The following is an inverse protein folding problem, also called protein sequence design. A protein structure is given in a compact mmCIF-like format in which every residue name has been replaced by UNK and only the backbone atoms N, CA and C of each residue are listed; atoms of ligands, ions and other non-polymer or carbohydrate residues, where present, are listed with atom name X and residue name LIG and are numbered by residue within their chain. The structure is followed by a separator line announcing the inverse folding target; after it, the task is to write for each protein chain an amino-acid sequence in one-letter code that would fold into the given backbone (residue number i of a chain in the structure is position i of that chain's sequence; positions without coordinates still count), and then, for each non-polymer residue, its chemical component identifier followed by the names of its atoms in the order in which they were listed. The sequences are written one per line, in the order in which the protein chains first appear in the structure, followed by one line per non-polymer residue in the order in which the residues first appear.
data_IF_642858612188
#
_entry.id   IF_642858612188
#
_cell.length_a   1.000
_cell.length_b   1.000
_cell.length_c   1.000
_cell.angle_alpha   90.00
_cell.angle_beta   90.00
_cell.angle_gamma   90.00
#
_symmetry.space_group_name_H-M   'P 1'
#
loop_
_entity.id
_entity.type
_entity.pdbx_description
1 polymer ?
#
# COMPACT_ATOMS: atom_id res chain seq x y z
N UNK A 1 -39.54 -14.09 -100.45
CA UNK A 1 -38.57 -15.37 -100.21
C UNK A 1 -37.40 -15.17 -100.15
N UNK A 2 -36.85 -16.38 -98.59
CA UNK A 2 -36.86 -17.10 -97.79
C UNK A 2 -36.12 -16.80 -97.35
N UNK A 3 -36.64 -17.60 -95.32
CA UNK A 3 -36.62 -18.04 -94.53
C UNK A 3 -35.09 -17.73 -94.00
N UNK A 4 -35.50 -17.30 -92.18
CA UNK A 4 -34.24 -17.95 -91.28
C UNK A 4 -33.32 -16.78 -90.93
N UNK A 5 -32.88 -17.17 -89.53
CA UNK A 5 -33.38 -17.52 -88.31
C UNK A 5 -33.01 -16.50 -87.07
N UNK A 6 -33.40 -17.91 -86.04
CA UNK A 6 -33.09 -17.35 -84.18
C UNK A 6 -31.76 -16.93 -83.90
N UNK A 7 -31.26 -15.32 -83.32
CA UNK A 7 -31.10 -15.52 -81.79
C UNK A 7 -31.30 -15.65 -80.63
N UNK A 8 -31.17 -16.86 -79.60
CA UNK A 8 -31.57 -17.62 -78.29
C UNK A 8 -30.90 -16.49 -77.26
N UNK A 9 -31.95 -15.97 -76.53
CA UNK A 9 -31.51 -15.39 -75.13
C UNK A 9 -31.12 -16.60 -74.15
N UNK A 10 -30.31 -17.12 -74.24
CA UNK A 10 -30.48 -18.34 -72.81
C UNK A 10 -29.58 -17.14 -71.23
N UNK A 11 -30.87 -17.00 -70.83
CA UNK A 11 -31.07 -16.84 -69.26
C UNK A 11 -30.22 -17.96 -68.38
N UNK A 12 -29.10 -17.40 -67.82
CA UNK A 12 -28.26 -18.50 -66.79
C UNK A 12 -29.02 -18.57 -65.63
N UNK A 13 -29.67 -19.91 -65.36
CA UNK A 13 -30.26 -19.87 -64.08
C UNK A 13 -30.19 -19.54 -62.64
N UNK A 14 -30.86 -18.85 -62.17
CA UNK A 14 -30.36 -17.70 -61.08
C UNK A 14 -30.39 -19.03 -59.54
N UNK A 15 -28.88 -18.98 -59.26
CA UNK A 15 -28.39 -19.44 -57.84
C UNK A 15 -29.05 -18.89 -57.26
N UNK A 16 -29.64 -20.06 -56.23
CA UNK A 16 -31.10 -19.73 -55.01
C UNK A 16 -29.79 -19.76 -53.72
N UNK A 17 -29.12 -18.42 -53.23
CA UNK A 17 -28.44 -18.36 -51.97
C UNK A 17 -29.49 -18.83 -51.19
N UNK A 18 -28.79 -20.40 -50.58
CA UNK A 18 -29.25 -20.35 -48.93
C UNK A 18 -29.03 -19.49 -48.19
N UNK A 19 -29.92 -18.25 -47.72
CA UNK A 19 -29.57 -17.99 -46.79
C UNK A 19 -30.06 -18.36 -45.17
N UNK A 20 -28.69 -18.73 -45.23
CA UNK A 20 -28.54 -19.67 -43.41
C UNK A 20 -29.06 -18.88 -42.60
N UNK A 21 -30.33 -20.14 -42.19
CA UNK A 21 -31.36 -19.06 -41.19
C UNK A 21 -30.44 -18.88 -39.49
N UNK A 22 -30.14 -17.94 -39.64
CA UNK A 22 -29.51 -18.16 -37.96
C UNK A 22 -30.40 -18.20 -37.04
N UNK A 23 -30.68 -19.47 -36.34
CA UNK A 23 -32.22 -19.52 -35.31
C UNK A 23 -31.47 -19.24 -34.30
N UNK A 24 -32.06 -18.11 -33.67
CA UNK A 24 -31.95 -16.87 -32.63
C UNK A 24 -32.90 -17.54 -31.73
N UNK A 25 -32.31 -18.51 -31.18
CA UNK A 25 -33.83 -19.41 -29.81
C UNK A 25 -33.46 -18.18 -28.70
N UNK A 26 -34.54 -17.59 -28.39
CA UNK A 26 -34.60 -16.36 -27.82
C UNK A 26 -34.75 -17.12 -26.00
N UNK A 27 -34.21 -17.10 -24.98
CA UNK A 27 -34.52 -17.20 -23.88
C UNK A 27 -35.82 -17.53 -23.28
N UNK A 28 -36.69 -18.16 -22.58
CA UNK A 28 -38.06 -18.39 -21.58
C UNK A 28 -37.95 -17.31 -20.42
N UNK A 29 -38.87 -17.11 -20.29
CA UNK A 29 -38.96 -16.35 -18.89
C UNK A 29 -38.91 -17.27 -17.59
N UNK A 30 -39.08 -18.44 -17.85
CA UNK A 30 -38.72 -19.46 -17.14
C UNK A 30 -37.69 -19.34 -16.66
N UNK A 31 -36.96 -20.17 -18.15
CA UNK A 31 -35.09 -20.17 -18.00
C UNK A 31 -33.97 -19.06 -17.35
N UNK A 32 -35.24 -17.65 -17.46
CA UNK A 32 -34.39 -16.35 -17.21
C UNK A 32 -34.15 -16.49 -15.56
N UNK A 33 -36.26 -16.48 -15.27
CA UNK A 33 -36.24 -16.83 -13.44
C UNK A 33 -35.72 -17.67 -13.21
N UNK A 34 -35.27 -19.34 -13.31
CA UNK A 34 -34.40 -20.51 -12.85
C UNK A 34 -32.88 -19.82 -12.59
N UNK A 35 -32.44 -19.28 -13.84
CA UNK A 35 -31.61 -18.62 -13.85
C UNK A 35 -30.61 -17.74 -12.66
N UNK A 36 -31.53 -16.83 -12.91
CA UNK A 36 -31.30 -15.80 -11.63
C UNK A 36 -31.52 -16.44 -10.13
N UNK A 37 -32.43 -17.50 -10.03
CA UNK A 37 -32.43 -18.20 -8.62
C UNK A 37 -31.46 -18.55 -8.57
N UNK A 38 -30.38 -19.53 -9.36
CA UNK A 38 -29.50 -20.02 -8.60
C UNK A 38 -28.45 -18.93 -8.96
N UNK A 39 -27.85 -18.29 -9.66
CA UNK A 39 -27.31 -17.00 -9.25
C UNK A 39 -27.11 -16.76 -8.14
N UNK A 40 -27.90 -16.03 -7.50
CA UNK A 40 -28.83 -15.41 -6.21
C UNK A 40 -28.27 -16.76 -5.27
N UNK A 41 -28.40 -17.61 -5.19
CA UNK A 41 -27.88 -18.73 -4.12
C UNK A 41 -26.61 -18.72 -4.67
N UNK A 42 -26.09 -18.97 -5.12
CA UNK A 42 -24.70 -19.02 -5.48
C UNK A 42 -23.56 -17.55 -4.65
N UNK A 43 -24.37 -16.55 -5.79
CA UNK A 43 -23.98 -14.93 -4.96
C UNK A 43 -23.95 -14.65 -3.57
N UNK A 44 -25.21 -15.22 -2.67
CA UNK A 44 -25.17 -15.31 -1.13
C UNK A 44 -24.27 -16.27 -0.74
N UNK A 45 -23.82 -17.16 -0.95
CA UNK A 45 -22.43 -17.82 -0.05
C UNK A 45 -21.31 -18.15 -0.58
N UNK A 46 -21.14 -17.36 -1.73
CA UNK A 46 -19.91 -16.65 -2.13
C UNK A 46 -19.10 -15.46 -1.93
N UNK A 47 -20.18 -14.83 -1.49
CA UNK A 47 -20.11 -12.82 -0.97
C UNK A 47 -19.32 -13.15 0.05
N UNK A 48 -19.58 -13.53 1.48
CA UNK A 48 -18.71 -13.57 2.33
C UNK A 48 -17.17 -14.46 2.30
N UNK A 49 -17.46 -15.25 1.82
CA UNK A 49 -15.98 -15.82 1.89
C UNK A 49 -14.76 -15.14 0.99
N UNK A 50 -15.49 -14.16 -0.07
CA UNK A 50 -14.89 -13.13 -1.37
C UNK A 50 -14.42 -12.83 -0.10
N UNK A 51 -14.77 -11.99 1.00
CA UNK A 51 -13.92 -10.37 1.61
C UNK A 51 -13.22 -10.95 2.59
N UNK A 52 -13.40 -12.29 3.24
CA UNK A 52 -12.08 -13.04 3.99
C UNK A 52 -11.00 -13.38 3.29
N UNK A 53 -11.17 -13.86 1.98
CA UNK A 53 -10.16 -13.62 0.81
C UNK A 53 -9.42 -13.19 0.65
N UNK A 54 -10.39 -11.76 -0.23
CA UNK A 54 -9.11 -10.56 0.05
C UNK A 54 -8.69 -9.45 0.74
N UNK A 55 -9.20 -9.57 2.29
CA UNK A 55 -8.66 -9.33 3.63
C UNK A 55 -7.30 -10.19 3.58
N UNK A 56 -7.09 -11.56 3.28
CA UNK A 56 -6.09 -12.38 3.56
C UNK A 56 -5.03 -12.29 2.45
N UNK A 57 -5.23 -11.75 1.41
CA UNK A 57 -4.44 -11.54 0.13
C UNK A 57 -3.90 -9.90 0.75
N UNK A 58 -4.48 -9.28 1.07
CA UNK A 58 -4.34 -7.60 1.81
C UNK A 58 -3.08 -7.94 2.84
N UNK A 59 -3.55 -8.69 4.01
CA UNK A 59 -2.24 -8.79 4.86
C UNK A 59 -1.16 -9.66 4.09
N UNK A 60 -1.51 -10.84 2.98
CA UNK A 60 -0.41 -11.60 2.76
C UNK A 60 0.44 -10.54 2.16
N UNK A 61 0.21 -9.29 0.84
CA UNK A 61 0.62 -8.22 0.84
C UNK A 61 1.60 -7.65 1.93
N UNK A 62 1.11 -7.14 3.03
CA UNK A 62 1.50 -6.46 3.87
C UNK A 62 2.74 -6.98 4.71
N UNK A 63 2.81 -8.32 5.32
CA UNK A 63 4.03 -9.03 4.94
C UNK A 63 5.07 -9.54 4.26
N UNK A 64 4.51 -9.92 3.11
CA UNK A 64 5.70 -9.69 2.12
C UNK A 64 6.46 -8.09 1.49
N UNK A 65 6.06 -7.64 1.69
CA UNK A 65 6.25 -6.05 1.55
C UNK A 65 7.32 -5.78 2.65
N UNK A 66 6.73 -6.35 4.16
CA UNK A 66 7.30 -6.06 5.35
C UNK A 66 9.00 -6.92 5.30
N UNK A 67 8.98 -8.21 4.52
CA UNK A 67 9.69 -8.59 4.81
C UNK A 67 10.86 -8.14 3.46
N UNK A 68 10.96 -7.83 2.63
CA UNK A 68 11.15 -6.96 1.30
C UNK A 68 11.87 -5.69 2.04
N UNK A 69 11.31 -5.10 2.33
CA UNK A 69 11.65 -3.50 3.24
C UNK A 69 12.51 -3.86 4.17
N UNK A 70 12.29 -5.18 5.36
CA UNK A 70 13.64 -4.97 5.92
C UNK A 70 15.00 -5.82 5.35
N UNK A 71 14.84 -6.52 4.29
CA UNK A 71 15.81 -6.75 3.56
C UNK A 71 16.80 -5.23 3.00
N UNK A 72 15.45 -4.40 2.51
CA UNK A 72 16.24 -3.28 1.75
C UNK A 72 16.90 -2.36 2.64
N UNK A 73 16.07 -2.41 4.09
CA UNK A 73 16.93 -1.48 4.72
C UNK A 73 18.41 -2.31 5.12
N UNK A 74 18.06 -3.70 5.99
CA UNK A 74 19.83 -4.25 5.90
C UNK A 74 20.86 -3.38 4.80
N UNK A 75 20.43 -4.03 3.47
CA UNK A 75 21.31 -3.85 2.72
C UNK A 75 22.06 -2.16 2.46
N UNK A 76 20.76 -1.38 2.99
CA UNK A 76 20.89 0.25 3.12
C UNK A 76 22.21 0.24 3.96
N UNK A 77 22.32 -0.23 5.36
CA UNK A 77 22.85 -0.04 6.69
C UNK A 77 24.51 -0.51 6.48
N UNK A 78 24.40 -1.54 5.75
CA UNK A 78 25.82 -2.07 5.06
C UNK A 78 26.15 -1.63 3.63
N UNK A 79 25.31 -0.54 3.38
CA UNK A 79 26.04 -0.35 1.74
C UNK A 79 27.17 0.50 2.14
N UNK A 80 28.15 0.38 1.07
CA UNK A 80 29.64 1.20 1.15
C UNK A 80 29.14 2.60 0.64
N UNK A 81 29.62 3.82 1.60
CA UNK A 81 29.25 5.06 1.13
C UNK A 81 28.09 5.53 2.02
N UNK A 82 27.65 4.67 2.52
CA UNK A 82 26.42 4.82 3.51
C UNK A 82 27.07 5.56 5.05
N UNK A 83 26.19 6.22 5.90
CA UNK A 83 26.67 6.59 7.49
C UNK A 83 26.70 5.32 8.27
N UNK A 84 25.93 4.25 7.86
CA UNK A 84 26.35 3.00 8.90
C UNK A 84 24.70 2.97 9.91
N UNK A 85 23.76 4.19 9.22
CA UNK A 85 22.38 4.22 10.05
C UNK A 85 21.35 4.70 9.32
N UNK A 86 19.82 4.48 9.33
CA UNK A 86 19.15 4.87 8.80
C UNK A 86 18.66 6.25 9.40
N UNK A 87 18.39 7.09 8.11
CA UNK A 87 18.01 8.51 8.38
C UNK A 87 16.96 8.81 8.75
N UNK A 88 16.72 9.71 9.70
CA UNK A 88 15.45 10.05 10.56
C UNK A 88 14.57 10.85 9.44
N UNK A 89 13.46 10.35 9.14
CA UNK A 89 12.55 11.06 8.57
C UNK A 89 11.47 11.56 9.24
N UNK A 90 11.00 11.46 10.65
CA UNK A 90 10.21 12.34 11.29
C UNK A 90 10.82 12.60 12.58
N UNK A 91 10.15 13.53 13.48
CA UNK A 91 10.63 14.18 14.62
C UNK A 91 11.79 15.15 14.60
N UNK A 92 12.94 15.27 15.75
CA UNK A 92 13.93 16.24 15.38
C UNK A 92 14.75 15.40 15.16
N UNK A 93 15.66 16.14 14.12
CA UNK A 93 17.13 16.00 13.66
C UNK A 93 17.03 15.03 12.33
N UNK A 94 15.85 15.70 11.34
CA UNK A 94 16.07 15.08 10.32
C UNK A 94 17.21 15.52 9.20
N UNK A 95 18.02 15.00 8.76
CA UNK A 95 19.03 15.46 8.60
C UNK A 95 18.81 15.98 6.83
N UNK A 96 18.93 17.43 6.89
CA UNK A 96 18.51 18.04 5.80
C UNK A 96 19.69 18.87 5.27
N UNK A 97 20.22 19.66 4.12
CA UNK A 97 20.73 20.58 3.26
C UNK A 97 19.82 21.60 2.65
N UNK A 98 20.49 22.72 3.26
CA UNK A 98 19.37 24.02 1.95
C UNK A 98 19.12 24.68 3.40
N UNK A 99 19.62 26.12 3.26
CA UNK A 99 19.17 26.82 4.07
C UNK A 99 17.82 27.02 4.51
N UNK A 100 17.25 26.72 3.52
CA UNK A 100 15.22 26.92 3.74
C UNK A 100 14.76 25.65 4.09
N UNK A 101 15.47 24.55 3.94
CA UNK A 101 15.08 23.17 4.16
C UNK A 101 15.25 22.74 5.69
N UNK A 102 16.36 23.48 6.18
CA UNK A 102 17.23 23.45 7.32
C UNK A 102 16.61 23.92 8.58
N UNK A 103 16.04 25.97 8.07
CA UNK A 103 15.23 26.04 8.68
C UNK A 103 13.75 25.89 8.98
N UNK A 104 13.03 24.34 8.28
CA UNK A 104 11.89 24.47 8.20
C UNK A 104 11.44 23.69 9.77
N UNK A 105 10.03 23.69 9.90
CA UNK A 105 9.96 23.40 11.29
C UNK A 105 9.85 21.92 11.11
N UNK A 106 9.85 20.55 12.15
CA UNK A 106 10.18 19.27 12.14
C UNK A 106 8.80 18.73 11.89
N UNK A 107 7.73 19.38 11.96
CA UNK A 107 6.45 19.21 11.56
C UNK A 107 6.44 19.22 9.67
N UNK A 108 6.94 20.17 9.20
CA UNK A 108 7.17 20.44 7.69
C UNK A 108 8.58 19.31 7.39
N UNK A 109 9.39 19.03 7.88
CA UNK A 109 10.20 17.91 7.34
C UNK A 109 9.76 16.53 7.50
N UNK A 110 9.07 16.31 8.56
CA UNK A 110 8.37 15.24 8.58
C UNK A 110 7.04 14.78 7.54
N UNK A 111 6.37 16.10 7.26
CA UNK A 111 5.44 15.62 6.41
C UNK A 111 6.01 15.71 4.66
N UNK A 112 7.48 15.93 4.75
CA UNK A 112 8.04 15.82 3.49
C UNK A 112 8.94 14.60 3.17
N UNK A 113 9.91 14.51 3.94
CA UNK A 113 10.66 13.18 4.30
C UNK A 113 9.84 12.01 4.67
N UNK A 114 10.57 10.87 3.50
CA UNK A 114 10.21 9.55 3.57
C UNK A 114 11.34 8.38 3.06
N UNK A 115 11.48 7.40 4.22
CA UNK A 115 12.64 6.42 3.95
C UNK A 115 12.58 5.30 2.99
N UNK A 116 11.44 5.69 2.28
CA UNK A 116 10.66 4.86 0.71
C UNK A 116 11.54 5.89 -0.45
N UNK A 117 11.69 6.96 -0.12
CA UNK A 117 12.29 8.04 -1.15
C UNK A 117 13.74 7.54 -1.01
N UNK A 118 14.49 7.90 0.38
CA UNK A 118 15.91 7.23 0.44
C UNK A 118 16.32 5.95 -0.25
N UNK A 119 15.24 4.80 0.22
CA UNK A 119 15.26 3.13 -0.76
C UNK A 119 15.72 3.34 -2.23
N UNK A 120 14.67 4.15 -2.56
CA UNK A 120 14.54 4.55 -4.23
C UNK A 120 15.65 5.38 -4.73
N UNK A 121 16.02 6.35 -4.08
CA UNK A 121 17.22 7.12 -4.70
C UNK A 121 18.41 6.67 -4.40
N UNK A 122 18.64 5.62 -3.51
CA UNK A 122 20.12 4.74 -3.93
C UNK A 122 20.11 3.33 -4.39
N UNK A 123 18.97 2.99 -5.08
CA UNK A 123 18.45 1.89 -5.65
C UNK A 123 18.19 0.46 -4.63
N UNK A 124 17.85 0.96 -3.38
CA UNK A 124 17.40 -0.56 -2.58
C UNK A 124 15.90 -0.88 -2.30
N UNK A 125 14.78 -0.03 -3.53
CA UNK A 125 14.08 -0.26 -4.05
C UNK A 125 14.12 0.18 -5.45
N UNK A 126 13.29 -0.55 -6.02
CA UNK A 126 12.78 -0.54 -7.46
C UNK A 126 11.70 0.01 -7.84
N UNK A 127 10.53 0.28 -7.14
CA UNK A 127 9.51 0.91 -6.97
C UNK A 127 9.28 1.21 -5.82
N UNK A 128 8.21 2.95 -6.14
CA UNK A 128 7.29 3.45 -4.98
C UNK A 128 6.46 2.33 -4.42
N UNK A 129 6.12 2.38 -3.03
CA UNK A 129 5.67 1.49 -2.27
C UNK A 129 4.04 1.50 -2.48
N UNK A 130 3.24 0.36 -2.93
CA UNK A 130 1.96 0.24 -3.03
C UNK A 130 1.40 -0.53 -2.21
N UNK A 131 0.26 -0.72 -1.47
CA UNK A 131 -0.50 -1.37 -0.61
C UNK A 131 -1.98 -1.07 -0.81
N UNK A 132 -2.90 -2.58 -0.85
CA UNK A 132 -4.24 -2.59 -1.04
C UNK A 132 -5.07 -2.06 0.78
N UNK A 133 -4.16 -2.29 1.40
CA UNK A 133 -4.48 -2.25 3.14
C UNK A 133 -4.42 -0.41 3.35
N UNK A 134 -5.49 -0.02 3.60
CA UNK A 134 -6.11 1.04 4.31
C UNK A 134 -5.78 2.52 3.25
N UNK A 135 -5.40 3.33 3.61
CA UNK A 135 -5.37 4.33 2.16
C UNK A 135 -5.11 3.78 0.72
N UNK A 136 -5.53 4.01 -0.41
CA UNK A 136 -5.40 4.07 -1.42
C UNK A 136 -4.87 5.86 -2.44
N UNK A 137 -4.54 6.44 -1.57
CA UNK A 137 -3.91 7.36 -1.60
C UNK A 137 -2.35 7.37 -1.74
N UNK A 138 -1.91 7.80 -2.87
CA UNK A 138 -0.52 7.60 -3.55
C UNK A 138 0.35 8.76 -3.95
N UNK A 139 -0.62 10.02 -3.69
CA UNK A 139 0.01 11.37 -3.91
C UNK A 139 0.28 12.30 -2.51
N UNK A 140 1.26 13.06 -2.58
CA UNK A 140 1.00 14.15 -2.03
C UNK A 140 0.28 15.35 -1.82
N UNK A 141 -0.39 15.63 -0.72
CA UNK A 141 -1.07 16.82 -0.62
C UNK A 141 -0.04 18.10 -0.93
N UNK A 142 -0.57 19.61 -0.67
CA UNK A 142 0.73 20.53 -0.55
C UNK A 142 0.99 20.86 -2.26
N UNK A 143 1.84 22.05 -2.24
CA UNK A 143 2.16 22.25 -3.47
C UNK A 143 3.53 22.63 -3.31
N UNK A 144 4.28 22.76 -4.53
CA UNK A 144 5.88 23.04 -4.76
C UNK A 144 6.46 21.59 -4.72
N UNK A 145 8.53 21.78 -4.59
CA UNK A 145 8.90 20.87 -4.78
C UNK A 145 8.74 19.29 -4.11
N UNK A 146 9.27 18.48 -3.98
CA UNK A 146 9.00 17.18 -3.57
C UNK A 146 10.65 17.28 -2.73
N UNK A 147 10.55 16.73 -1.54
CA UNK A 147 12.25 16.12 -0.23
C UNK A 147 12.71 15.49 -1.37
N UNK A 148 13.87 15.28 -1.63
CA UNK A 148 14.42 14.08 -2.12
C UNK A 148 15.63 13.92 -1.87
N UNK A 149 16.21 12.68 -1.77
CA UNK A 149 17.60 12.28 -0.55
C UNK A 149 18.99 13.05 -2.12
N UNK A 150 19.67 13.21 -1.44
CA UNK A 150 20.92 13.48 -1.84
C UNK A 150 21.81 12.30 -1.11
N UNK A 151 22.47 11.09 -1.76
CA UNK A 151 23.67 10.61 -1.06
C UNK A 151 25.07 11.38 -1.13
N UNK A 152 25.49 11.98 -1.47
CA UNK A 152 26.16 12.82 -1.54
C UNK A 152 26.57 13.66 0.03
N UNK A 153 25.32 14.29 0.23
CA UNK A 153 25.03 15.33 1.38
C UNK A 153 24.71 14.52 2.53
N UNK A 154 24.22 12.77 2.22
CA UNK A 154 23.52 12.47 3.70
C UNK A 154 22.54 12.91 3.90
N UNK A 155 21.88 13.34 3.41
CA UNK A 155 20.86 14.43 3.38
C UNK A 155 19.58 14.62 2.82
N UNK A 156 18.57 14.99 3.38
CA UNK A 156 17.42 15.51 2.48
C UNK A 156 17.65 17.27 1.80
N UNK A 157 17.35 16.96 1.09
CA UNK A 157 17.12 18.36 0.27
C UNK A 157 15.83 18.95 -0.37
N UNK A 158 15.87 20.04 -1.21
CA UNK A 158 14.76 20.34 -2.02
C UNK A 158 15.28 21.36 -3.35
N UNK A 159 15.14 20.75 -4.30
CA UNK A 159 15.33 22.16 -5.25
C UNK A 159 14.60 22.28 -6.43
N UNK A 160 14.41 23.43 -6.17
CA UNK A 160 15.61 24.95 -5.81
C UNK A 160 15.42 25.18 -4.35
N UNK A 161 16.31 25.08 -2.93
CA UNK A 161 15.95 25.30 -1.76
C UNK A 161 14.94 26.10 -1.21
N UNK A 162 13.80 25.60 -0.71
CA UNK A 162 12.52 26.05 -0.41
C UNK A 162 12.68 25.29 0.75
N UNK A 163 11.43 25.85 1.69
CA UNK A 163 11.04 24.74 3.03
C UNK A 163 9.99 23.31 1.83
N UNK A 164 10.15 22.74 2.94
CA UNK A 164 9.19 21.33 2.72
C UNK A 164 7.41 21.95 2.68
N UNK A 165 7.13 21.82 1.21
CA UNK A 165 5.58 22.24 1.41
C UNK A 165 4.85 20.50 1.11
N UNK A 166 5.41 20.25 0.43
CA UNK A 166 5.05 18.63 -0.05
C UNK A 166 4.38 17.59 1.51
N UNK A 167 2.93 17.40 1.58
CA UNK A 167 2.38 16.34 2.45
C UNK A 167 2.77 14.98 2.45
N UNK A 168 3.17 13.94 2.71
CA UNK A 168 2.72 12.53 2.78
C UNK A 168 1.98 11.73 3.60
N UNK A 169 1.66 12.62 4.70
CA UNK A 169 1.39 11.93 5.98
C UNK A 169 -0.21 11.14 5.73
N UNK A 170 -0.96 10.98 4.70
CA UNK A 170 -2.04 10.68 4.17
C UNK A 170 -1.78 9.64 3.68
N UNK A 171 -0.59 9.06 3.03
CA UNK A 171 0.35 7.52 1.99
C UNK A 171 0.77 7.26 2.59
N UNK A 172 0.29 5.50 2.39
CA UNK A 172 1.19 4.40 2.88
C UNK A 172 2.77 4.44 2.63
N UNK A 173 3.95 4.93 3.62
CA UNK A 173 4.97 5.09 3.59
C UNK A 173 5.92 4.51 4.41
N UNK A 174 7.41 4.58 4.25
CA UNK A 174 8.43 4.08 5.18
C UNK A 174 9.10 5.62 5.89
N UNK A 175 9.02 5.06 7.54
CA UNK A 175 9.70 6.55 8.06
C UNK A 175 10.61 5.56 9.04
N UNK A 176 11.43 6.63 9.67
CA UNK A 176 11.85 6.84 10.73
C UNK A 176 12.64 7.42 11.76
N UNK A 177 12.33 7.36 13.18
CA UNK A 177 12.70 8.26 13.95
C UNK A 177 12.79 7.83 15.10
N UNK A 178 13.36 8.62 15.95
CA UNK A 178 14.04 7.95 17.72
C UNK A 178 13.19 7.64 18.70
N UNK A 179 13.64 6.38 19.14
CA UNK A 179 13.05 5.51 20.04
C UNK A 179 11.88 6.36 20.98
N UNK A 180 10.70 6.57 21.54
CA UNK A 180 10.35 7.32 22.41
C UNK A 180 9.74 5.99 24.05
N UNK A 181 10.57 5.25 24.20
CA UNK A 181 10.25 3.86 25.44
C UNK A 181 9.04 4.80 26.39
N UNK A 182 9.14 6.07 26.86
CA UNK A 182 7.70 6.15 27.59
C UNK A 182 7.21 6.09 27.22
N UNK A 183 6.25 6.20 26.01
CA UNK A 183 5.09 6.31 25.19
C UNK A 183 4.84 4.96 24.79
N UNK A 184 3.59 4.14 24.88
CA UNK A 184 3.34 2.99 24.47
C UNK A 184 3.08 2.93 23.59
N UNK A 185 3.18 1.84 22.64
CA UNK A 185 3.63 1.67 21.33
C UNK A 185 2.56 2.24 20.42
N UNK A 186 0.80 2.04 20.49
CA UNK A 186 -0.29 2.97 20.15
C UNK A 186 -0.04 4.28 20.16
N UNK A 187 0.77 5.16 21.16
CA UNK A 187 0.46 6.44 21.31
C UNK A 187 1.90 6.90 20.83
N UNK A 188 3.18 6.21 20.75
CA UNK A 188 4.44 6.33 19.80
C UNK A 188 4.06 6.94 18.66
N UNK A 189 3.23 6.16 18.03
CA UNK A 189 3.42 6.66 15.90
C UNK A 189 4.54 5.90 15.25
N UNK A 190 4.99 5.00 15.78
CA UNK A 190 6.27 4.06 15.13
C UNK A 190 7.64 4.20 16.09
N UNK A 191 7.58 5.11 16.90
CA UNK A 191 8.26 5.60 18.19
C UNK A 191 8.81 4.40 18.88
N UNK A 192 7.72 3.24 19.08
CA UNK A 192 7.91 2.61 19.99
C UNK A 192 7.39 1.37 19.51
N UNK A 193 7.97 -0.09 20.18
CA UNK A 193 6.89 -1.57 20.12
C UNK A 193 7.78 -2.33 20.83
N UNK A 194 6.69 -3.80 21.37
CA UNK A 194 7.29 -4.54 22.72
C UNK A 194 7.68 -5.67 22.34
N UNK A 195 8.99 -6.16 21.48
CA UNK A 195 8.73 -7.46 20.43
C UNK A 195 9.12 -8.62 20.73
N UNK A 196 9.03 -8.48 22.27
CA UNK A 196 9.52 -9.89 23.17
C UNK A 196 8.21 -10.32 23.82
N UNK A 197 7.30 -9.77 24.57
CA UNK A 197 6.36 -9.19 25.57
C UNK A 197 5.68 -8.46 25.57
N UNK A 198 4.96 -7.78 26.21
CA UNK A 198 3.51 -7.17 26.56
C UNK A 198 4.08 -5.79 27.37
N UNK A 199 5.51 -5.57 28.06
CA UNK A 199 5.96 -4.95 28.98
C UNK A 199 7.05 -3.97 28.41
N UNK A 200 7.94 -4.86 27.67
CA UNK A 200 9.42 -4.37 27.58
C UNK A 200 9.38 -3.11 26.33
N UNK A 201 9.48 -1.86 26.34
CA UNK A 201 9.60 -0.95 25.19
C UNK A 201 10.98 -1.04 24.83
N UNK A 202 10.84 -0.56 23.89
CA UNK A 202 12.27 -0.67 22.89
C UNK A 202 13.65 0.07 23.67
N UNK A 203 14.79 0.67 23.53
CA UNK A 203 16.05 1.30 24.18
C UNK A 203 15.61 2.10 23.97
N UNK A 204 15.71 3.41 24.59
CA UNK A 204 16.21 5.27 24.36
C UNK A 204 17.04 4.97 23.36
N UNK A 205 17.37 5.73 22.45
CA UNK A 205 18.55 6.52 21.74
C UNK A 205 18.49 5.86 20.29
N UNK A 206 17.47 4.58 20.33
CA UNK A 206 17.29 4.04 18.95
C UNK A 206 16.97 4.83 17.92
N UNK A 207 16.86 4.58 16.46
CA UNK A 207 16.79 5.14 15.16
C UNK A 207 15.60 3.74 14.78
N UNK A 208 14.29 4.35 15.17
CA UNK A 208 13.46 2.88 14.68
C UNK A 208 12.91 3.00 13.14
N UNK A 209 12.97 1.99 12.31
CA UNK A 209 12.46 2.40 11.02
C UNK A 209 11.02 1.32 11.37
N UNK A 210 9.83 2.11 10.40
CA UNK A 210 8.87 1.28 10.51
C UNK A 210 7.79 1.58 9.30
N UNK A 211 7.10 0.47 8.81
CA UNK A 211 6.07 0.84 7.99
C UNK A 211 4.59 1.84 8.16
N UNK A 212 4.50 2.61 7.73
CA UNK A 212 2.88 3.07 7.86
C UNK A 212 2.11 2.71 7.16
N UNK A 213 0.89 2.60 7.60
CA UNK A 213 -0.25 2.31 6.66
C UNK A 213 -1.65 3.25 7.17
N UNK A 214 -1.97 4.37 6.79
CA UNK A 214 -2.84 5.18 7.53
C UNK A 214 -4.26 4.44 7.00
N UNK A 215 -5.28 4.83 7.76
CA UNK A 215 -6.61 4.73 7.73
C UNK A 215 -7.14 3.00 7.48
N UNK A 216 -6.24 2.18 8.27
CA UNK A 216 -6.67 0.93 7.79
C UNK A 216 -7.77 0.18 8.49
N UNK A 217 -8.96 -0.39 7.73
CA UNK A 217 -10.67 -0.63 8.63
C UNK A 217 -10.16 -1.58 10.05
N UNK A 218 -10.71 -1.45 10.97
CA UNK A 218 -10.39 -2.24 12.50
C UNK A 218 -9.71 -3.27 12.43
N UNK A 219 -10.73 -4.19 11.27
CA UNK A 219 -10.70 -5.38 11.08
C UNK A 219 -9.60 -6.02 10.67
N UNK A 220 -9.16 -4.91 10.00
CA UNK A 220 -7.97 -5.28 8.96
C UNK A 220 -6.75 -5.13 9.77
N UNK A 221 -6.65 -4.11 10.68
CA UNK A 221 -5.94 -3.81 11.91
C UNK A 221 -5.63 -5.11 12.41
N UNK A 222 -6.65 -5.37 13.17
CA UNK A 222 -6.51 -6.65 13.81
C UNK A 222 -5.86 -7.93 13.73
N UNK A 223 -6.55 -8.34 12.41
CA UNK A 223 -6.08 -9.45 11.56
C UNK A 223 -4.64 -9.43 11.21
N UNK A 224 -4.43 -8.01 10.69
CA UNK A 224 -2.78 -8.39 10.62
C UNK A 224 -2.33 -8.24 11.65
N UNK A 225 -2.43 -7.81 12.77
CA UNK A 225 -1.49 -7.88 14.11
C UNK A 225 -1.80 -9.34 14.93
N UNK A 226 -3.18 -10.27 14.36
CA UNK A 226 -2.74 -11.69 14.32
C UNK A 226 -1.89 -11.96 13.88
N UNK A 227 -1.83 -11.98 12.63
CA UNK A 227 -1.06 -12.66 11.12
C UNK A 227 0.79 -12.62 11.45
N UNK A 228 1.27 -11.14 11.96
CA UNK A 228 2.15 -10.68 12.18
C UNK A 228 3.03 -11.35 13.77
N UNK A 229 1.95 -10.85 14.32
CA UNK A 229 2.60 -11.12 16.06
C UNK A 229 2.52 -12.20 16.77
N UNK A 230 3.60 -12.43 17.53
CA UNK A 230 3.40 -13.68 18.11
C UNK A 230 2.13 -14.34 18.48
N UNK A 231 1.50 -15.41 18.75
CA UNK A 231 0.22 -15.77 19.29
C UNK A 231 0.15 -15.00 20.76
N UNK A 232 1.24 -15.25 21.31
CA UNK A 232 0.85 -14.51 22.87
C UNK A 232 1.56 -13.17 23.15
N UNK A 233 1.25 -12.31 22.00
CA UNK A 233 1.39 -11.12 21.91
C UNK A 233 -0.07 -9.94 20.70
N UNK A 234 -1.11 -11.31 20.97
CA UNK A 234 -2.37 -11.23 20.11
C UNK A 234 -2.95 -10.23 20.62
N UNK A 235 -3.58 -9.10 20.00
CA UNK A 235 -4.48 -7.66 20.57
C UNK A 235 -5.57 -8.35 20.97
N UNK A 236 -6.48 -7.48 21.29
CA UNK A 236 -7.92 -7.74 21.69
C UNK A 236 -8.40 -7.14 20.94
N UNK A 237 -9.86 -7.53 19.86
CA UNK A 237 -10.52 -6.54 19.02
C UNK A 237 -11.08 -5.18 19.73
N UNK A 238 -10.66 -4.29 18.63
CA UNK A 238 -11.51 -2.97 18.98
C UNK A 238 -10.18 -2.13 19.99
N UNK A 239 -9.43 -2.89 20.63
CA UNK A 239 -8.74 -2.25 21.73
C UNK A 239 -7.04 -2.08 20.71
N UNK A 240 -6.38 -0.97 21.35
CA UNK A 240 -5.16 -0.98 20.90
C UNK A 240 -3.76 -2.23 20.77
N UNK A 241 -3.32 -2.38 19.94
CA UNK A 241 -1.99 -3.00 19.82
C UNK A 241 -1.27 -2.44 20.63
N UNK A 242 -0.50 -2.84 21.68
CA UNK A 242 0.76 -2.44 22.16
C UNK A 242 1.94 -3.43 22.63
N UNK A 243 1.75 -4.71 21.94
CA UNK A 243 2.65 -5.18 21.67
C UNK A 243 3.04 -6.08 20.39
N UNK A 244 4.48 -7.09 20.05
CA UNK A 244 4.40 -7.09 18.87
C UNK A 244 5.12 -6.74 17.88
N UNK A 245 5.33 -6.93 16.77
CA UNK A 245 5.47 -5.83 15.77
C UNK A 245 4.73 -5.23 14.96
N UNK A 246 3.63 -5.19 15.35
CA UNK A 246 2.48 -4.71 14.71
C UNK A 246 2.28 -3.37 15.75
N UNK A 247 1.81 -2.13 15.66
CA UNK A 247 1.27 -1.45 16.69
C UNK A 247 0.05 -0.72 16.19
N UNK A 248 -0.37 -0.14 17.35
CA UNK A 248 -1.91 0.48 16.51
C UNK A 248 -2.77 1.53 17.52
N UNK A 249 -3.30 2.20 17.54
CA UNK A 249 -4.41 2.72 18.41
C UNK A 249 -5.76 2.39 18.03
N UNK A 250 -5.94 2.21 19.39
CA UNK A 250 -7.52 1.98 19.83
C UNK A 250 -8.74 2.57 18.41
N UNK A 251 -9.26 2.11 17.33
CA UNK A 251 -9.74 2.34 15.94
C UNK A 251 -10.34 3.44 16.66
N UNK A 252 -10.57 4.50 15.82
CA UNK A 252 -11.81 5.57 15.57
C UNK A 252 -12.61 5.71 14.63
N UNK A 253 -13.85 5.64 14.36
CA UNK A 253 -14.66 5.85 13.33
C UNK A 253 -14.25 4.35 12.19
N UNK A 254 -14.36 3.06 13.08
CA UNK A 254 -13.79 2.30 12.55
C UNK A 254 -12.41 1.60 11.68
N UNK A 255 -11.56 3.06 12.17
CA UNK A 255 -10.41 2.62 11.15
C UNK A 255 -9.29 3.02 12.24
N UNK A 256 -8.53 2.80 11.99
CA UNK A 256 -6.97 2.93 12.84
C UNK A 256 -5.36 3.28 11.70
N UNK A 257 -4.50 4.22 12.20
CA UNK A 257 -3.45 4.43 11.56
C UNK A 257 -2.45 2.58 12.20
N UNK A 258 -1.82 2.33 11.31
CA UNK A 258 -1.00 1.13 11.81
C UNK A 258 0.44 0.92 11.35
N UNK A 259 1.70 0.86 12.53
CA UNK A 259 2.63 0.75 12.65
C UNK A 259 3.16 -0.60 12.59
N UNK A 260 4.56 -0.93 11.54
CA UNK A 260 4.81 -2.47 11.37
C UNK A 260 6.11 -1.97 11.72
N UNK A 261 6.91 -2.88 12.72
CA UNK A 261 8.08 -2.29 13.28
C UNK A 261 9.40 -2.96 11.60
N UNK A 262 9.85 -2.44 11.60
CA UNK A 262 10.90 -3.09 10.34
C UNK A 262 12.77 -3.33 11.17
N UNK A 263 13.06 -2.23 11.37
CA UNK A 263 14.22 -2.34 12.36
C UNK A 263 14.46 -1.22 13.17
N UNK A 264 15.36 -1.21 13.96
CA UNK A 264 16.52 -0.35 14.85
C UNK A 264 18.14 -0.45 14.70
N UNK A 265 18.60 0.53 14.61
CA UNK A 265 20.15 0.83 15.26
C UNK A 265 20.58 1.83 15.82
#
# INVERSE_FOLDING_TARGET
MTFTEACRQNHPPMTKNKTTQKNSHGYSLLELVLVLAVVSVLVGLLLPKGFDALRNARIQQVQKTAETLKTALTDFITMPGGNGSIPRTEGTGVPTSGAAVTGATDAAKGNGARLDAVLLAVGKLEKPLSLRMGTQVYTSTGTGNEMSWSQSAQAFVVTPDAAPQRNWSGVTRLEARSSTPATAPSAAQGANFRLRDTTTNLAANLIVAYLVIPNVPARDAYELALAMNAPQLAPIEGAACDAGIVAYAAPTNGVTDVYVYLADI
#
